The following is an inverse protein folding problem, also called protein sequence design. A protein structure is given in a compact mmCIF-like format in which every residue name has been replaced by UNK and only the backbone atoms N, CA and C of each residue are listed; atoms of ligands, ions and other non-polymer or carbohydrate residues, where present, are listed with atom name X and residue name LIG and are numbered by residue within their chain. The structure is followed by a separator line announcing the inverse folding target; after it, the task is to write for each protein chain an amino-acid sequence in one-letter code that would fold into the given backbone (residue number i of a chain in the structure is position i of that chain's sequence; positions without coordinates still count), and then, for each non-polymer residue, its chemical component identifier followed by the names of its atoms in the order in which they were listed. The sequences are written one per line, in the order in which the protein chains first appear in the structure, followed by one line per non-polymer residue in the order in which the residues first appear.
data_IF_019383087094
#
_entry.id   IF_019383087094
#
_cell.length_a   1.000
_cell.length_b   1.000
_cell.length_c   1.000
_cell.angle_alpha   90.00
_cell.angle_beta   90.00
_cell.angle_gamma   90.00
#
_symmetry.space_group_name_H-M   'P 1'
#
loop_
_entity.id
_entity.type
_entity.pdbx_description
1 polymer ?
#
# COMPACT_ATOMS: atom_id res chain seq x y z
N UNK A 1 11.93 9.83 12.41
CA UNK A 1 11.06 10.32 10.98
C UNK A 1 10.82 9.78 10.24
N UNK A 2 9.50 9.76 10.13
CA UNK A 2 8.50 9.13 9.15
C UNK A 2 8.80 9.56 7.74
N UNK A 3 9.01 8.90 6.74
CA UNK A 3 9.64 9.38 5.46
C UNK A 3 7.89 9.52 4.70
N UNK A 4 7.50 10.69 4.33
CA UNK A 4 6.47 10.86 3.68
C UNK A 4 6.27 9.76 2.52
N UNK A 5 6.92 8.82 2.59
CA UNK A 5 7.63 8.27 0.90
C UNK A 5 6.43 7.22 0.70
N UNK A 6 5.47 6.78 1.53
CA UNK A 6 4.46 5.43 1.15
C UNK A 6 2.82 6.57 0.97
N UNK A 7 2.01 6.29 -0.33
CA UNK A 7 0.86 6.47 -0.73
C UNK A 7 0.26 5.45 -0.88
N UNK A 8 -1.27 5.25 -0.79
CA UNK A 8 -2.29 4.52 -0.93
C UNK A 8 -3.27 4.78 -1.71
N UNK A 9 -3.81 3.93 -2.59
CA UNK A 9 -5.17 4.74 -3.35
C UNK A 9 -5.80 3.20 -3.64
N UNK A 10 -7.19 3.39 -3.89
CA UNK A 10 -7.80 1.66 -4.36
C UNK A 10 -8.14 2.40 -5.90
N UNK A 11 -7.66 1.30 -6.67
CA UNK A 11 -7.83 1.70 -8.11
C UNK A 11 -9.07 0.69 -8.21
N UNK A 12 -9.82 0.90 -9.28
CA UNK A 12 -11.15 -0.19 -10.05
C UNK A 12 -10.70 -0.49 -11.10
N UNK A 13 -10.49 -1.78 -11.07
CA UNK A 13 -9.80 -2.31 -13.00
C UNK A 13 -11.04 -3.75 -13.10
N UNK A 14 -11.68 -2.82 -13.94
CA UNK A 14 -13.15 -4.52 -14.46
C UNK A 14 -14.19 -4.55 -13.79
N UNK A 15 -14.06 -3.18 -12.54
CA UNK A 15 -15.28 -3.56 -11.44
C UNK A 15 -14.71 -4.11 -10.13
N UNK A 16 -13.42 -4.83 -10.24
CA UNK A 16 -13.18 -4.95 -9.25
C UNK A 16 -12.14 -3.77 -8.67
N UNK A 17 -12.22 -3.93 -6.85
CA UNK A 17 -11.25 -2.75 -6.16
C UNK A 17 -9.58 -3.66 -5.97
N UNK A 18 -8.63 -2.58 -6.07
CA UNK A 18 -7.47 -2.96 -5.60
C UNK A 18 -6.86 -2.10 -4.94
N UNK A 19 -6.44 -3.16 -3.99
CA UNK A 19 -5.03 -1.74 -3.47
C UNK A 19 -4.05 -1.43 -3.93
N UNK A 20 -3.74 -0.30 -4.13
CA UNK A 20 -2.44 0.17 -4.53
C UNK A 20 -1.75 0.87 -3.79
N UNK A 21 -0.11 0.37 -3.13
CA UNK A 21 0.42 0.91 -2.28
C UNK A 21 1.71 1.17 -3.28
N UNK A 22 2.27 2.42 -3.21
CA UNK A 22 3.75 3.21 -3.36
C UNK A 22 4.95 2.86 -2.61
N UNK A 23 5.71 2.07 -2.57
CA UNK A 23 6.54 2.28 -1.45
C UNK A 23 8.36 2.62 -2.01
N UNK A 24 8.69 3.10 -1.39
CA UNK A 24 10.19 3.47 -1.76
C UNK A 24 11.04 2.38 -1.41
N UNK A 25 12.05 1.98 -2.66
CA UNK A 25 12.65 0.62 -2.58
C UNK A 25 13.40 0.06 -1.03
N UNK A 26 13.48 1.22 -0.39
CA UNK A 26 14.25 1.17 0.93
C UNK A 26 13.45 0.34 2.01
N UNK A 27 11.55 0.28 1.72
CA UNK A 27 10.95 -0.05 2.89
C UNK A 27 10.30 -0.99 1.98
N UNK A 28 10.55 -1.45 0.64
CA UNK A 28 9.67 -2.49 0.28
C UNK A 28 9.72 -3.86 0.76
N UNK A 29 11.10 -4.42 1.22
CA UNK A 29 10.60 -5.65 2.43
C UNK A 29 9.83 -5.66 3.04
N UNK A 30 9.35 -4.24 4.01
CA UNK A 30 8.74 -4.67 5.01
C UNK A 30 7.75 -4.19 4.85
N UNK A 31 7.13 -3.37 3.38
CA UNK A 31 5.52 -3.52 3.68
C UNK A 31 4.96 -4.70 2.45
N UNK A 32 5.95 -5.44 1.74
CA UNK A 32 5.69 -6.84 1.32
C UNK A 32 5.20 -8.12 2.47
N UNK A 33 6.35 -8.06 3.78
CA UNK A 33 6.36 -8.60 4.84
C UNK A 33 4.79 -8.42 5.58
N UNK A 34 4.86 -7.08 5.83
CA UNK A 34 3.36 -6.84 6.20
C UNK A 34 1.86 -7.16 5.69
N UNK A 35 2.36 -7.13 3.63
CA UNK A 35 1.00 -7.14 3.27
C UNK A 35 0.59 -9.05 3.06
N UNK A 36 1.75 -9.48 3.18
CA UNK A 36 1.60 -11.34 3.44
C UNK A 36 1.59 -11.57 4.52
N UNK A 37 1.47 -11.15 5.70
CA UNK A 37 1.19 -10.98 7.32
C UNK A 37 -0.57 -11.80 7.42
N UNK A 38 -0.38 -13.23 8.25
CA UNK A 38 -1.46 -13.61 7.57
C UNK A 38 -2.70 -12.85 8.45
N UNK A 39 -2.38 -11.84 9.28
CA UNK A 39 -3.80 -11.03 9.86
C UNK A 39 -4.51 -10.03 8.72
N UNK A 40 -3.27 -9.67 7.67
CA UNK A 40 -4.29 -8.74 7.14
C UNK A 40 -4.18 -9.54 5.22
N UNK A 41 -3.53 -10.44 5.23
CA UNK A 41 -3.28 -11.52 4.07
C UNK A 41 -3.59 -10.75 2.86
N UNK A 42 -3.33 -10.33 2.38
CA UNK A 42 -3.30 -9.58 0.82
C UNK A 42 -2.49 -10.35 -0.12
N UNK A 43 -3.55 -10.13 -1.28
CA UNK A 43 -3.09 -11.59 -2.46
C UNK A 43 -2.73 -10.08 -3.47
N UNK A 44 -1.42 -10.33 -3.36
CA UNK A 44 -0.37 -9.50 -4.66
C UNK A 44 -0.56 -10.17 -6.13
N UNK A 45 -1.13 -9.38 -6.77
CA UNK A 45 -1.58 -8.82 -8.18
C UNK A 45 -0.31 -8.74 -8.99
N UNK A 46 -0.14 -7.52 -8.61
CA UNK A 46 1.43 -7.52 -9.73
C UNK A 46 1.78 -6.33 -9.15
N UNK A 47 3.46 -6.15 -9.74
CA UNK A 47 4.22 -5.05 -9.15
C UNK A 47 4.67 -4.00 -10.14
N UNK A 48 5.22 -2.98 -9.82
CA UNK A 48 5.98 -1.89 -11.07
C UNK A 48 6.85 -1.33 -10.83
N UNK A 49 7.98 -0.73 -11.67
CA UNK A 49 8.78 -0.28 -10.85
C UNK A 49 8.48 1.18 -11.34
N UNK A 50 8.80 2.31 -10.62
CA UNK A 50 8.35 3.62 -10.68
C UNK A 50 8.94 4.75 -10.51
N UNK A 51 10.30 4.99 -10.86
CA UNK A 51 11.39 4.97 -10.74
C UNK A 51 12.01 4.72 -9.53
N UNK A 52 12.19 5.68 -8.60
CA UNK A 52 13.04 5.22 -6.99
C UNK A 52 11.91 4.20 -6.52
N UNK A 53 10.79 4.01 -6.94
CA UNK A 53 9.79 3.23 -6.20
C UNK A 53 9.34 1.72 -6.69
N UNK A 54 8.45 0.93 -5.76
CA UNK A 54 7.60 -0.24 -6.29
C UNK A 54 6.48 0.56 -5.87
N UNK A 55 5.62 0.38 -7.05
CA UNK A 55 3.81 0.21 -6.99
C UNK A 55 3.36 -1.30 -6.92
N UNK A 56 2.51 -1.25 -6.00
CA UNK A 56 2.31 -2.88 -5.33
C UNK A 56 0.53 -2.66 -5.83
N UNK A 57 0.59 -3.34 -6.15
CA UNK A 57 -1.23 -4.15 -6.25
C UNK A 57 -1.46 -5.43 -6.07
N UNK A 58 -2.56 -4.98 -4.69
CA UNK A 58 -3.04 -6.63 -4.34
C UNK A 58 -4.82 -6.30 -4.03
N UNK A 59 -5.29 -7.59 -4.08
CA UNK A 59 -6.42 -7.73 -3.41
C UNK A 59 -6.76 -7.75 -1.65
N UNK A 60 -6.98 -7.34 -0.88
CA UNK A 60 -7.31 -7.48 0.38
C UNK A 60 -8.82 -7.38 0.93
N UNK A 61 -8.73 -7.69 2.57
CA UNK A 61 -10.72 -7.26 2.79
C UNK A 61 -10.48 -5.83 2.95
N UNK A 62 -11.68 -5.64 3.21
CA UNK A 62 -12.12 -4.24 3.39
C UNK A 62 -11.38 -3.31 4.78
N UNK A 63 -11.18 -4.39 5.50
CA UNK A 63 -10.46 -3.94 7.24
C UNK A 63 -9.06 -3.28 6.67
N UNK A 64 -8.21 -4.05 5.79
CA UNK A 64 -7.05 -3.85 5.45
C UNK A 64 -6.95 -2.20 4.37
N UNK A 65 -7.92 -2.05 3.60
CA UNK A 65 -8.02 -1.23 3.07
C UNK A 65 -8.34 0.30 3.71
N UNK A 66 -9.15 0.12 4.98
CA UNK A 66 -9.24 1.24 5.42
C UNK A 66 -8.44 1.64 6.72
N UNK A 67 -7.88 0.32 6.86
CA UNK A 67 -6.44 0.04 8.24
C UNK A 67 -5.62 1.43 7.28
N UNK A 68 -5.14 0.75 5.86
CA UNK A 68 -4.30 2.10 5.35
C UNK A 68 -4.90 3.06 4.58
N UNK A 69 -5.95 3.39 4.44
CA UNK A 69 -6.25 4.72 4.05
C UNK A 69 -5.67 5.79 5.61
N UNK A 70 -6.62 4.85 6.65
CA UNK A 70 -6.28 6.27 8.03
C UNK A 70 -4.99 6.34 8.56
N UNK A 71 -4.14 5.42 8.00
CA UNK A 71 -2.75 5.18 8.72
C UNK A 71 -1.92 6.42 7.81
N UNK A 72 -2.08 5.90 6.73
CA UNK A 72 -1.18 6.94 5.90
C UNK A 72 -1.77 8.14 5.33
N UNK A 73 -3.30 8.18 5.38
CA UNK A 73 -4.25 10.19 5.50
C UNK A 73 -3.06 10.40 6.81
N UNK A 74 -3.30 10.18 7.75
CA UNK A 74 -3.02 10.67 9.18
C UNK A 74 -1.48 10.76 9.30
N UNK A 75 -0.38 10.56 8.63
CA UNK A 75 0.73 10.32 8.18
C UNK A 75 0.96 11.85 7.25
N UNK A 76 0.01 12.24 6.37
CA UNK A 76 0.36 12.95 5.82
C UNK A 76 -0.22 14.60 6.12
N UNK A 77 -1.04 14.41 6.76
CA UNK A 77 -1.79 15.65 7.56
C UNK A 77 -1.14 16.18 8.95
N UNK A 78 -0.24 14.85 9.75
CA UNK A 78 0.89 15.42 10.52
C UNK A 78 2.51 15.77 10.03
N UNK A 79 2.47 16.37 9.22
CA UNK A 79 3.75 16.32 7.56
C UNK A 79 3.32 17.74 7.05
N UNK A 80 1.83 18.56 7.06
CA UNK A 80 1.64 19.75 6.49
C UNK A 80 1.43 20.68 7.71
#
# INVERSE_FOLDING_TARGET
MISPSVAFRIDVVDGLRLGCLQVPFSEVADWLNFLVTPHYRADIISAEHLGDRLQIYFEANEGLYAYLDRRLMTALELAA
#
